data_IF_323857697559
#
_entry.id   IF_323857697559
#
_cell.length_a   1.000
_cell.length_b   1.000
_cell.length_c   1.000
_cell.angle_alpha   90.00
_cell.angle_beta   90.00
_cell.angle_gamma   90.00
#
_symmetry.space_group_name_H-M   'P 1'
#
loop_
_entity.id
_entity.type
_entity.pdbx_description
1 polymer ?
#
# COMPACT_ATOMS: atom_id res chain seq x y z
N UNK A 1 -51.99 -12.29 -22.74
CA UNK A 1 -51.46 -11.02 -22.62
C UNK A 1 -50.49 -11.42 -20.97
N UNK A 2 -49.33 -11.85 -20.95
CA UNK A 2 -48.52 -11.68 -19.56
C UNK A 2 -47.25 -11.62 -20.57
N UNK A 3 -46.66 -10.48 -20.08
CA UNK A 3 -45.15 -9.55 -21.11
C UNK A 3 -44.69 -9.95 -19.75
N UNK A 4 -43.44 -10.88 -20.02
CA UNK A 4 -42.56 -10.97 -19.20
C UNK A 4 -41.74 -9.97 -19.01
N UNK A 5 -41.19 -9.67 -17.97
CA UNK A 5 -40.39 -8.51 -17.70
C UNK A 5 -38.82 -8.35 -18.13
N UNK A 6 -38.56 -7.19 -18.66
CA UNK A 6 -36.95 -7.54 -19.11
C UNK A 6 -36.40 -7.40 -18.36
N UNK A 7 -35.98 -6.94 -17.35
CA UNK A 7 -35.13 -6.29 -16.22
C UNK A 7 -34.00 -7.04 -16.03
N UNK A 8 -33.85 -8.78 -16.57
CA UNK A 8 -32.46 -8.95 -15.23
C UNK A 8 -31.68 -9.21 -16.89
N UNK A 9 -31.16 -8.49 -17.47
CA UNK A 9 -30.07 -8.06 -17.89
C UNK A 9 -29.46 -7.64 -17.88
N UNK A 10 -28.95 -7.54 -16.25
CA UNK A 10 -27.65 -6.10 -15.81
C UNK A 10 -26.94 -6.84 -14.62
N UNK A 11 -26.10 -7.51 -15.40
CA UNK A 11 -24.96 -7.92 -15.00
C UNK A 11 -23.89 -9.03 -15.31
N UNK A 12 -24.07 -9.29 -16.48
CA UNK A 12 -22.96 -10.21 -17.24
C UNK A 12 -21.48 -9.63 -17.29
N UNK A 13 -20.97 -9.53 -16.28
CA UNK A 13 -19.39 -9.02 -16.18
C UNK A 13 -18.19 -10.04 -16.84
N UNK A 14 -18.18 -9.68 -17.76
CA UNK A 14 -17.62 -10.44 -18.60
C UNK A 14 -16.11 -10.75 -18.17
N UNK A 15 -15.75 -12.07 -18.03
CA UNK A 15 -14.53 -13.03 -17.49
C UNK A 15 -13.15 -12.87 -18.49
N UNK A 16 -14.20 -11.92 -19.45
CA UNK A 16 -13.07 -11.88 -20.78
C UNK A 16 -12.07 -10.58 -20.80
N UNK A 17 -12.66 -9.89 -19.52
CA UNK A 17 -12.10 -8.42 -19.29
C UNK A 17 -10.19 -9.04 -18.54
N UNK A 18 -9.71 -8.93 -19.73
CA UNK A 18 -8.12 -8.79 -19.58
C UNK A 18 -7.81 -7.54 -19.43
N UNK A 19 -7.76 -7.01 -18.02
CA UNK A 19 -7.23 -5.61 -17.66
C UNK A 19 -5.86 -6.26 -18.55
N UNK A 20 -5.15 -5.20 -19.10
CA UNK A 20 -4.09 -5.49 -20.41
C UNK A 20 -2.96 -4.89 -18.93
N UNK A 21 -2.74 -5.86 -18.02
CA UNK A 21 -1.39 -5.46 -17.08
C UNK A 21 -0.07 -4.69 -18.29
N UNK A 22 -0.44 -3.22 -17.95
CA UNK A 22 0.47 -2.54 -18.60
C UNK A 22 1.53 -1.69 -17.25
N UNK A 23 2.47 -2.68 -17.13
CA UNK A 23 3.55 -2.65 -16.31
C UNK A 23 5.19 -2.60 -17.41
N UNK A 24 5.44 -1.29 -16.63
CA UNK A 24 6.69 -0.70 -18.00
C UNK A 24 8.15 -0.67 -16.63
N UNK A 25 8.71 -2.07 -16.66
CA UNK A 25 9.87 -1.76 -15.36
C UNK A 25 10.72 -0.45 -15.37
N UNK A 26 11.02 0.26 -14.59
CA UNK A 26 12.06 1.60 -14.45
C UNK A 26 13.37 0.91 -14.21
N UNK A 27 13.66 0.34 -13.23
CA UNK A 27 14.37 0.02 -12.21
C UNK A 27 14.54 -1.23 -11.53
N UNK A 28 15.69 -1.84 -10.92
CA UNK A 28 15.99 -2.99 -10.27
C UNK A 28 16.75 -2.43 -9.22
N UNK A 29 16.34 -2.11 -7.92
CA UNK A 29 17.44 -1.78 -6.88
C UNK A 29 17.57 -2.57 -5.92
N UNK A 30 19.09 -2.96 -5.34
CA UNK A 30 19.72 -3.97 -4.35
C UNK A 30 20.77 -3.81 -3.82
N UNK A 31 20.52 -3.85 -1.99
CA UNK A 31 22.23 -3.71 -1.46
C UNK A 31 21.72 -4.76 -0.90
N UNK A 32 22.26 -5.05 0.62
CA UNK A 32 22.51 -5.91 1.34
C UNK A 32 21.51 -6.29 2.28
N UNK A 33 20.24 -4.90 2.43
CA UNK A 33 19.22 -5.49 3.21
C UNK A 33 18.12 -5.81 2.39
N UNK A 34 17.94 -5.53 1.31
CA UNK A 34 17.11 -5.36 0.36
C UNK A 34 17.14 -5.76 -0.84
N UNK A 35 15.95 -6.22 -1.70
CA UNK A 35 16.05 -6.26 -3.30
C UNK A 35 14.73 -5.46 -3.45
N UNK A 36 14.41 -4.35 -4.42
CA UNK A 36 12.94 -4.12 -5.09
C UNK A 36 13.02 -3.99 -6.57
N UNK A 37 12.06 -4.03 -7.09
CA UNK A 37 11.38 -3.34 -8.62
C UNK A 37 11.08 -2.54 -8.76
N UNK A 38 11.49 -1.77 -9.26
CA UNK A 38 10.27 -0.47 -9.80
C UNK A 38 9.82 -0.13 -11.24
N UNK A 39 8.19 -0.37 -11.23
CA UNK A 39 7.46 0.09 -12.41
C UNK A 39 6.77 1.16 -12.18
N UNK A 40 6.31 1.39 -13.34
CA UNK A 40 5.18 2.09 -13.72
C UNK A 40 4.28 1.07 -14.59
N UNK A 41 2.79 1.44 -13.64
CA UNK A 41 1.94 0.29 -13.65
C UNK A 41 0.62 1.41 -14.21
N UNK A 42 0.25 1.28 -15.55
CA UNK A 42 -0.76 1.56 -16.10
C UNK A 42 -2.50 0.81 -16.20
N UNK A 43 -2.21 -0.12 -15.55
CA UNK A 43 -3.96 -1.03 -15.65
C UNK A 43 -4.71 -0.36 -14.79
N UNK A 44 -4.43 0.99 -13.98
CA UNK A 44 -5.55 1.16 -13.65
C UNK A 44 -6.50 2.58 -13.42
N UNK A 45 -6.68 3.32 -12.91
CA UNK A 45 -7.34 4.88 -13.21
C UNK A 45 -6.08 5.27 -13.27
N UNK A 46 -5.10 5.50 -14.39
CA UNK A 46 -3.89 5.93 -14.50
C UNK A 46 -2.67 5.62 -14.01
N UNK A 47 -1.65 6.39 -14.18
CA UNK A 47 0.05 5.25 -13.88
C UNK A 47 -0.04 5.61 -12.45
N UNK A 48 0.38 4.63 -11.91
CA UNK A 48 1.12 4.31 -10.46
C UNK A 48 2.54 3.90 -10.90
N UNK A 49 3.03 4.17 -9.32
CA UNK A 49 4.54 3.72 -9.63
C UNK A 49 4.33 2.51 -8.69
N UNK A 50 4.64 1.63 -8.76
CA UNK A 50 4.64 0.35 -8.45
C UNK A 50 6.10 -0.65 -8.04
N UNK A 51 5.86 -0.06 -6.45
CA UNK A 51 7.18 -1.05 -5.63
C UNK A 51 6.89 -2.27 -5.23
N UNK A 52 8.17 -3.55 -5.96
CA UNK A 52 7.69 -4.76 -5.95
C UNK A 52 9.05 -4.86 -4.81
N UNK A 53 8.58 -5.63 -3.75
CA UNK A 53 9.83 -6.42 -2.54
C UNK A 53 10.02 -7.85 -3.16
N UNK A 54 11.28 -8.07 -3.80
CA UNK A 54 12.13 -9.29 -4.74
C UNK A 54 12.11 -10.43 -3.42
N UNK A 55 12.28 -10.17 -2.31
CA UNK A 55 12.40 -11.15 -1.38
C UNK A 55 11.04 -11.47 -0.54
N UNK A 56 10.20 -10.70 -1.00
CA UNK A 56 8.82 -11.35 0.20
C UNK A 56 7.90 -11.64 -0.91
N UNK A 57 7.76 -10.80 -2.01
CA UNK A 57 6.70 -10.92 -2.81
C UNK A 57 5.58 -9.71 -2.32
N UNK A 58 5.62 -8.99 -1.93
CA UNK A 58 4.97 -8.03 -0.94
C UNK A 58 5.12 -6.87 -2.22
N UNK A 59 4.15 -5.88 -2.15
CA UNK A 59 4.06 -4.81 -2.94
C UNK A 59 3.25 -3.43 -2.46
N UNK A 60 3.88 -2.06 -2.96
CA UNK A 60 2.81 -1.41 -2.98
C UNK A 60 2.98 -0.53 -4.39
N UNK A 61 1.73 -0.19 -4.18
CA UNK A 61 1.35 1.30 -5.67
C UNK A 61 1.19 2.49 -4.67
N UNK A 62 1.55 3.43 -5.80
CA UNK A 62 1.76 5.14 -5.31
C UNK A 62 1.16 5.76 -6.16
N UNK A 63 0.39 6.17 -6.13
CA UNK A 63 -0.29 6.88 -7.15
C UNK A 63 0.37 8.52 -6.56
N UNK A 64 0.57 9.68 -7.73
CA UNK A 64 1.48 10.40 -7.86
C UNK A 64 0.77 11.59 -6.01
N UNK A 65 -0.68 11.41 -5.73
CA UNK A 65 -1.30 11.91 -4.49
C UNK A 65 -0.52 11.09 -3.23
N UNK A 66 -0.34 9.61 -3.67
CA UNK A 66 0.29 9.15 -2.20
C UNK A 66 1.89 9.18 -2.05
N UNK A 67 2.20 9.77 -3.18
CA UNK A 67 3.91 10.07 -3.50
C UNK A 67 4.23 11.24 -2.89
N UNK A 68 2.75 12.59 -3.29
CA UNK A 68 2.82 13.35 -2.57
C UNK A 68 2.65 13.27 -1.32
N UNK A 69 1.88 12.70 -0.32
CA UNK A 69 1.70 12.62 1.38
C UNK A 69 3.22 11.87 1.71
N UNK A 70 3.59 10.92 0.67
CA UNK A 70 5.36 10.04 1.56
C UNK A 70 6.10 11.52 1.62
N UNK A 71 6.03 12.31 0.40
CA UNK A 71 7.27 13.64 0.17
C UNK A 71 6.81 14.58 1.27
N UNK A 72 5.70 15.01 1.91
CA UNK A 72 4.88 16.22 2.81
C UNK A 72 5.42 15.32 4.18
N UNK A 73 5.38 13.88 4.37
CA UNK A 73 5.67 13.45 5.62
C UNK A 73 6.44 14.17 6.41
N UNK A 74 6.30 14.29 7.84
CA UNK A 74 7.02 14.62 9.11
C UNK A 74 7.88 13.48 9.51
N UNK A 75 9.56 13.75 9.58
CA UNK A 75 10.48 12.95 10.25
C UNK A 75 9.02 11.92 11.18
N UNK A 76 8.64 12.38 12.42
CA UNK A 76 8.14 11.38 13.12
C UNK A 76 7.12 10.42 12.29
N UNK A 77 6.17 11.19 11.67
CA UNK A 77 5.38 10.28 10.88
C UNK A 77 5.78 9.15 10.01
N UNK A 78 7.17 9.55 9.53
CA UNK A 78 8.22 8.58 8.84
C UNK A 78 8.67 7.10 9.44
N UNK A 79 9.39 7.50 10.96
CA UNK A 79 9.74 6.88 11.67
C UNK A 79 8.49 5.93 12.56
N UNK A 80 7.40 6.73 12.76
CA UNK A 80 6.02 5.43 13.30
C UNK A 80 5.26 4.54 11.89
N UNK A 81 6.31 5.12 10.80
CA UNK A 81 5.48 3.97 9.26
C UNK A 81 6.60 2.60 9.57
N UNK A 82 8.16 3.10 9.58
CA UNK A 82 8.91 2.13 9.96
C UNK A 82 8.80 1.20 11.15
N UNK A 83 7.55 1.42 12.43
CA UNK A 83 7.55 0.75 13.71
C UNK A 83 6.16 -0.65 13.36
N UNK A 84 6.89 -0.70 12.27
CA UNK A 84 5.83 -2.42 11.60
C UNK A 84 6.69 -3.35 11.80
N UNK A 85 5.71 -4.67 11.75
CA UNK A 85 6.82 -6.30 11.90
C UNK A 85 7.34 -6.08 12.43
N UNK A 86 8.75 -6.50 12.13
CA UNK A 86 10.17 -6.47 12.63
C UNK A 86 10.86 -5.10 12.73
N UNK A 87 10.36 -4.25 12.75
CA UNK A 87 11.09 -2.83 13.04
C UNK A 87 10.27 -2.20 14.45
N UNK A 88 9.40 -2.86 14.88
CA UNK A 88 8.80 -2.29 16.31
C UNK A 88 9.93 -2.57 16.61
N UNK A 89 10.74 -1.85 17.09
CA UNK A 89 11.37 -1.52 18.15
C UNK A 89 10.86 -1.18 19.23
N UNK A 90 11.99 -1.61 20.72
CA UNK A 90 11.25 -2.43 21.81
C UNK A 90 10.84 -1.06 22.49
N UNK A 91 9.52 -1.20 22.61
CA UNK A 91 8.29 -0.04 23.49
C UNK A 91 9.08 0.20 24.83
N UNK A 92 9.85 1.50 24.66
CA UNK A 92 10.04 2.10 25.98
C UNK A 92 9.03 2.10 26.40
N UNK A 93 7.97 1.83 27.26
CA UNK A 93 7.05 1.43 27.69
C UNK A 93 6.55 2.82 28.58
N UNK A 94 5.73 3.54 27.80
CA UNK A 94 6.22 5.34 28.47
C UNK A 94 4.58 5.61 29.05
N UNK A 95 4.24 3.94 30.09
CA UNK A 95 3.25 4.19 30.83
C UNK A 95 3.99 4.25 32.01
N UNK A 96 4.94 4.85 32.84
CA UNK A 96 5.06 4.95 33.77
C UNK A 96 4.90 7.12 33.62
N UNK A 97 3.46 7.08 33.42
CA UNK A 97 2.96 8.63 33.46
C UNK A 97 1.42 8.77 34.23
N UNK A 98 1.61 8.23 35.26
CA UNK A 98 0.11 7.91 35.96
C UNK A 98 -0.18 7.23 37.10
N UNK A 99 -0.11 7.70 38.21
CA UNK A 99 -0.49 7.50 39.39
C UNK A 99 0.56 7.26 40.29
N UNK A 100 1.35 6.98 41.29
CA UNK A 100 0.62 7.48 42.81
C UNK A 100 1.73 8.76 43.65
N UNK A 101 0.57 9.91 43.73
CA UNK A 101 1.52 11.08 44.79
C UNK A 101 0.41 10.79 46.22
N UNK A 102 0.76 9.73 46.43
CA UNK A 102 0.04 9.81 47.79
C UNK A 102 0.49 8.41 48.68
N UNK A 103 1.29 8.25 49.22
CA UNK A 103 1.55 7.87 50.83
C UNK A 103 2.67 8.38 51.41
N UNK A 104 2.01 8.94 52.65
CA UNK A 104 2.72 9.26 53.94
C UNK A 104 3.83 8.10 54.59
#
# INVERSE_FOLDING_TARGET
MTNGDPSDAENAVDPSVHWHVRRRELATLMNEFAAVRVSVDSSGNGDRLLVEDLESDDHVFLTPLELVSFCLASPDDRDDWLRVGSYRGARVDRSFGRSDRDRR
#
